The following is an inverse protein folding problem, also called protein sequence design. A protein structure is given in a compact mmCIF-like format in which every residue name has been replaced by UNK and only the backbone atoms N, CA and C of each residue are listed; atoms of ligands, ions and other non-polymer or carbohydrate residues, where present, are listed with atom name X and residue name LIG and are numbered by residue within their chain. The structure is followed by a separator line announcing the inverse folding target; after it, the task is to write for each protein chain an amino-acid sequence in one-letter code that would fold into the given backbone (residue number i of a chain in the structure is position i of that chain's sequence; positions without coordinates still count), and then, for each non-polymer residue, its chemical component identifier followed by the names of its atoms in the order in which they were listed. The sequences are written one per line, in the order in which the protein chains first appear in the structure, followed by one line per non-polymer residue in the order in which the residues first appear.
data_IF_919837935810
#
_entry.id   IF_919837935810
#
_cell.length_a   1.000
_cell.length_b   1.000
_cell.length_c   1.000
_cell.angle_alpha   90.00
_cell.angle_beta   90.00
_cell.angle_gamma   90.00
#
_symmetry.space_group_name_H-M   'P 1'
#
loop_
_entity.id
_entity.type
_entity.pdbx_description
1 polymer ?
#
# COMPACT_ATOMS: atom_id res chain seq x y z
N UNK A 1 -8.19 -0.83 3.34
CA UNK A 1 -8.97 -0.89 1.96
C UNK A 1 -8.96 -2.42 1.46
N UNK A 2 -9.95 -2.85 1.18
CA UNK A 2 -9.44 -4.47 0.79
C UNK A 2 -8.99 -4.89 -0.33
N UNK A 3 -8.17 -5.83 -0.15
CA UNK A 3 -7.21 -6.19 -1.80
C UNK A 3 -7.44 -5.84 -3.20
N UNK A 4 -9.02 -6.65 -2.97
CA UNK A 4 -9.82 -7.12 -4.53
C UNK A 4 -10.44 -5.38 -4.85
N UNK A 5 -10.59 -4.53 -3.91
CA UNK A 5 -11.14 -3.37 -4.33
C UNK A 5 -9.67 -2.64 -4.76
N UNK A 6 -8.74 -2.98 -4.56
CA UNK A 6 -7.36 -1.94 -4.63
C UNK A 6 -7.13 -2.27 -6.49
N UNK A 7 -7.42 -4.01 -6.54
CA UNK A 7 -7.01 -3.94 -8.01
C UNK A 7 -7.88 -3.79 -8.76
N UNK A 8 -9.50 -3.70 -8.15
CA UNK A 8 -10.43 -3.37 -9.03
C UNK A 8 -10.00 -2.12 -9.79
N UNK A 9 -9.66 -1.24 -8.83
CA UNK A 9 -9.54 0.31 -8.94
C UNK A 9 -8.59 0.83 -10.13
N UNK A 10 -7.53 -0.13 -10.00
CA UNK A 10 -6.24 -0.24 -10.61
C UNK A 10 -6.47 -0.68 -12.23
N UNK A 11 -7.13 -1.53 -12.01
CA UNK A 11 -7.92 -2.40 -13.33
C UNK A 11 -8.97 -1.00 -13.98
N UNK A 12 -9.55 -0.52 -13.67
CA UNK A 12 -10.67 0.43 -14.00
C UNK A 12 -10.18 1.57 -14.40
N UNK A 13 -8.83 2.26 -13.72
CA UNK A 13 -7.49 2.53 -14.11
C UNK A 13 -6.65 2.44 -15.21
N UNK A 14 -7.18 0.86 -15.67
CA UNK A 14 -6.09 0.53 -17.19
C UNK A 14 -4.65 0.56 -16.83
N UNK A 15 -4.50 0.27 -15.54
CA UNK A 15 -3.38 -0.73 -14.78
C UNK A 15 -3.41 -2.23 -14.48
N UNK A 16 -2.55 -3.02 -14.97
CA UNK A 16 -2.44 -4.54 -14.53
C UNK A 16 -1.20 -4.14 -13.15
N UNK A 17 -1.38 -4.41 -12.44
CA UNK A 17 0.14 -5.72 -11.59
C UNK A 17 1.42 -5.25 -12.34
N UNK A 18 1.52 -5.65 -13.48
CA UNK A 18 2.74 -5.75 -13.71
C UNK A 18 3.20 -3.92 -14.63
N UNK A 19 2.11 -3.51 -14.98
CA UNK A 19 2.39 -2.21 -15.74
C UNK A 19 2.56 -1.47 -13.87
N UNK A 20 1.72 -1.41 -13.10
CA UNK A 20 2.28 -0.33 -11.38
C UNK A 20 4.14 -0.78 -11.16
N UNK A 21 4.26 -2.26 -11.01
CA UNK A 21 5.63 -3.06 -11.12
C UNK A 21 6.91 -2.14 -12.16
N UNK A 22 6.15 -1.79 -13.55
CA UNK A 22 6.91 -1.46 -14.62
C UNK A 22 7.02 0.29 -14.31
N UNK A 23 5.82 1.15 -13.80
CA UNK A 23 6.00 2.30 -13.55
C UNK A 23 6.54 2.49 -12.42
N UNK A 24 7.09 1.89 -11.48
CA UNK A 24 7.51 2.27 -10.25
C UNK A 24 8.61 1.51 -9.80
N UNK A 25 9.12 0.94 -11.14
CA UNK A 25 10.93 0.05 -11.05
C UNK A 25 10.97 -0.80 -10.30
N UNK A 26 9.71 -1.98 -9.79
CA UNK A 26 9.98 -2.38 -8.92
C UNK A 26 9.58 -3.84 -9.37
N UNK A 27 9.72 -5.37 -8.93
CA UNK A 27 9.65 -6.63 -8.96
C UNK A 27 8.09 -6.82 -8.91
N UNK A 28 7.56 -7.28 -9.53
CA UNK A 28 6.12 -7.67 -9.70
C UNK A 28 5.73 -8.80 -8.32
N UNK A 29 6.13 -9.17 -8.29
CA UNK A 29 5.96 -10.32 -7.20
C UNK A 29 6.23 -9.59 -5.88
N UNK A 30 6.91 -8.36 -5.87
CA UNK A 30 6.51 -6.96 -4.51
C UNK A 30 4.92 -6.18 -4.06
N UNK A 31 4.72 -6.39 -5.68
CA UNK A 31 3.31 -5.84 -5.99
C UNK A 31 2.41 -6.62 -5.58
N UNK A 32 2.37 -7.53 -6.31
CA UNK A 32 1.01 -9.12 -5.45
C UNK A 32 1.50 -9.20 -4.27
N UNK A 33 2.76 -9.37 -4.05
CA UNK A 33 2.73 -9.55 -1.93
C UNK A 33 1.61 -8.07 -1.63
N UNK A 34 1.96 -6.86 -1.55
CA UNK A 34 1.53 -6.06 -0.97
C UNK A 34 0.22 -6.09 -0.94
N UNK A 35 -0.82 -6.51 -1.74
CA UNK A 35 -2.17 -6.91 -1.66
C UNK A 35 -2.28 -8.40 -0.13
N UNK A 36 -1.65 -8.80 -0.12
CA UNK A 36 -1.86 -10.12 1.01
C UNK A 36 -1.25 -9.64 2.31
N UNK A 37 0.05 -9.03 2.56
CA UNK A 37 1.08 -9.27 3.23
C UNK A 37 1.75 -7.73 3.10
N UNK A 38 2.78 -7.46 4.08
CA UNK A 38 3.07 -6.28 4.28
C UNK A 38 4.53 -6.03 3.71
N UNK A 39 4.30 -5.10 2.16
CA UNK A 39 5.55 -5.25 1.07
C UNK A 39 5.74 -3.83 0.88
N UNK A 40 6.72 -3.00 1.62
CA UNK A 40 7.13 -1.99 1.60
C UNK A 40 7.18 -1.10 -0.08
N UNK A 41 8.15 -2.14 -0.86
CA UNK A 41 8.21 -1.25 -2.62
C UNK A 41 7.03 -1.39 -3.28
N UNK A 42 6.35 -2.77 -2.79
CA UNK A 42 4.52 -2.99 -3.90
C UNK A 42 3.81 -1.89 -3.07
N UNK A 43 3.47 -1.44 -1.75
CA UNK A 43 2.91 -0.81 -1.16
C UNK A 43 2.98 0.53 -1.66
N UNK A 44 4.51 1.05 -1.77
CA UNK A 44 5.13 2.56 -2.37
C UNK A 44 4.36 2.36 -3.72
N UNK A 45 4.67 1.58 -4.51
CA UNK A 45 4.76 1.26 -6.07
C UNK A 45 2.99 1.56 -6.45
N UNK A 46 2.07 0.67 -5.38
CA UNK A 46 0.64 1.22 -5.70
C UNK A 46 -0.01 1.62 -5.51
N UNK A 47 0.60 2.66 -4.50
CA UNK A 47 0.07 3.65 -3.52
C UNK A 47 0.61 5.15 -4.44
N UNK A 48 1.24 4.96 -5.13
CA UNK A 48 1.93 6.12 -6.78
C UNK A 48 1.11 6.22 -8.17
N UNK A 49 1.33 5.18 -7.99
CA UNK A 49 0.01 4.83 -9.09
C UNK A 49 -1.61 5.00 -8.93
N UNK A 50 -2.05 5.22 -7.65
CA UNK A 50 -3.58 5.34 -7.40
C UNK A 50 -3.59 6.87 -6.58
N UNK A 51 -2.07 7.28 -6.62
CA UNK A 51 -1.86 9.03 -5.73
C UNK A 51 -2.90 9.13 -5.01
N UNK A 52 -2.36 7.90 -4.17
CA UNK A 52 -2.88 7.92 -2.74
C UNK A 52 -2.15 7.86 -1.69
N UNK A 53 -2.69 8.34 -0.39
CA UNK A 53 -1.18 8.28 0.61
C UNK A 53 -1.76 6.52 1.35
N UNK A 54 -0.10 5.76 2.00
CA UNK A 54 -0.51 4.65 2.05
C UNK A 54 -1.36 4.81 3.34
N UNK A 55 -1.60 5.06 4.24
CA UNK A 55 -2.64 4.83 5.50
C UNK A 55 -3.80 4.77 4.39
N UNK A 56 -4.24 5.16 3.23
CA UNK A 56 -6.16 5.21 2.93
C UNK A 56 -5.98 3.48 2.56
N UNK A 57 -4.77 3.11 1.78
CA UNK A 57 -5.08 2.01 1.65
C UNK A 57 -4.85 0.91 2.11
N UNK A 58 -3.97 0.93 3.40
CA UNK A 58 -3.64 -0.08 4.56
C UNK A 58 -3.65 0.42 5.81
N UNK A 59 -4.58 1.41 6.55
CA UNK A 59 -4.68 1.91 7.79
C UNK A 59 -4.02 0.58 8.48
N UNK A 60 -4.11 -0.38 8.69
CA UNK A 60 -3.51 -1.39 9.61
C UNK A 60 -1.95 -1.45 9.98
N UNK A 61 -1.56 -0.66 8.65
CA UNK A 61 0.09 -1.09 8.13
C UNK A 61 1.16 0.59 8.82
N UNK A 62 0.13 1.20 8.24
CA UNK A 62 0.27 2.81 7.97
C UNK A 62 -0.34 4.00 8.94
N UNK A 63 -0.01 4.82 9.49
CA UNK A 63 -0.23 6.08 9.86
C UNK A 63 -0.36 6.99 9.18
N UNK A 64 -1.16 8.00 9.20
CA UNK A 64 -1.15 9.29 8.51
C UNK A 64 -0.17 10.30 8.19
N UNK A 65 0.93 10.15 9.21
CA UNK A 65 1.74 10.82 8.74
C UNK A 65 3.25 10.10 8.08
N UNK A 66 2.80 8.63 7.22
CA UNK A 66 3.05 7.94 6.68
C UNK A 66 4.61 7.01 7.48
N UNK A 67 4.12 6.85 8.86
CA UNK A 67 5.02 5.99 9.43
C UNK A 67 4.55 4.52 9.23
N UNK A 68 5.56 3.57 9.15
CA UNK A 68 4.60 2.19 9.38
C UNK A 68 4.83 1.41 10.21
N UNK A 69 3.48 1.14 10.70
CA UNK A 69 3.00 0.72 11.77
C UNK A 69 3.30 -0.75 12.15
N UNK A 70 4.33 -0.90 13.22
CA UNK A 70 4.88 -2.31 13.77
C UNK A 70 3.90 -3.00 15.08
N UNK A 71 3.73 -4.12 14.37
CA UNK A 71 2.72 -4.92 15.40
C UNK A 71 3.31 -4.46 16.38
N UNK A 72 4.00 -4.89 17.30
CA UNK A 72 4.99 -5.23 18.49
C UNK A 72 4.99 -3.92 18.93
N UNK A 73 5.05 -2.94 18.38
CA UNK A 73 5.05 -1.35 18.82
C UNK A 73 3.78 -0.66 18.50
N UNK A 74 2.36 -1.00 18.40
CA UNK A 74 1.15 -0.62 17.91
C UNK A 74 0.89 0.56 18.47
N UNK A 75 0.74 0.49 20.14
CA UNK A 75 0.53 1.57 21.12
C UNK A 75 1.69 2.76 20.81
N UNK A 76 2.81 2.63 20.15
CA UNK A 76 3.36 4.31 19.89
C UNK A 76 2.85 4.68 18.91
N UNK A 77 1.95 4.02 18.19
CA UNK A 77 0.98 4.98 17.02
C UNK A 77 -0.16 5.01 17.34
N UNK A 78 -0.60 4.68 18.34
CA UNK A 78 -2.29 4.73 19.17
C UNK A 78 -2.33 6.62 19.71
N UNK A 79 -1.73 7.13 20.32
CA UNK A 79 -1.42 8.05 20.98
C UNK A 79 -1.08 9.26 20.02
N UNK A 80 -0.70 9.15 19.08
CA UNK A 80 -0.51 10.21 17.96
C UNK A 80 -1.93 11.15 17.39
N UNK A 81 -3.13 10.61 17.71
CA UNK A 81 -4.05 10.93 17.56
C UNK A 81 -4.66 11.66 18.11
N UNK A 82 -3.94 13.61 18.32
CA UNK A 82 -4.59 14.59 18.99
C UNK A 82 -5.01 15.60 17.35
#
# INVERSE_FOLDING_TARGET
MHPELIKAKLRMAGYTLADVAREAKVGESAVRLALRSPSLSGERAIAKVMKKPLFELWPDRWTKDGKRIRPRYRYLYEDGVT
#
